data_IF_811525619403
#
_entry.id   IF_811525619403
#
_cell.length_a   1.000
_cell.length_b   1.000
_cell.length_c   1.000
_cell.angle_alpha   90.00
_cell.angle_beta   90.00
_cell.angle_gamma   90.00
#
_symmetry.space_group_name_H-M   'P 1'
#
loop_
_entity.id
_entity.type
_entity.pdbx_description
1 polymer ?
#
# COMPACT_ATOMS: atom_id res chain seq x y z
N UNK A 1 18.68 -5.52 6.88
CA UNK A 1 17.43 -5.09 8.42
C UNK A 1 16.28 -6.50 8.15
N UNK A 2 15.74 -6.88 9.56
CA UNK A 2 14.66 -7.70 9.56
C UNK A 2 14.03 -7.50 10.03
N UNK A 3 12.42 -7.60 9.70
CA UNK A 3 10.97 -7.47 10.27
C UNK A 3 10.40 -8.66 10.87
N UNK A 4 9.83 -8.50 11.85
CA UNK A 4 9.08 -9.80 12.61
C UNK A 4 7.68 -9.91 11.80
N UNK A 5 8.01 -11.00 11.69
CA UNK A 5 5.90 -11.32 11.35
C UNK A 5 5.48 -12.19 11.71
N UNK A 6 4.17 -12.74 12.14
CA UNK A 6 2.97 -13.11 12.54
C UNK A 6 2.45 -13.77 11.61
N UNK A 7 2.34 -14.93 10.75
CA UNK A 7 1.41 -15.15 9.61
C UNK A 7 0.49 -16.10 9.95
N UNK A 8 -0.73 -15.57 10.28
CA UNK A 8 -2.03 -17.13 10.55
C UNK A 8 -2.68 -16.70 9.16
N UNK A 9 -2.98 -16.66 8.02
CA UNK A 9 -3.48 -16.95 6.63
C UNK A 9 -2.93 -18.05 6.67
N UNK A 10 -3.43 -19.05 5.53
CA UNK A 10 -3.26 -19.98 4.79
C UNK A 10 -1.99 -19.94 3.63
N UNK A 11 -1.85 -19.10 3.94
CA UNK A 11 -0.71 -18.67 2.20
C UNK A 11 0.69 -18.47 3.05
N UNK A 12 1.83 -18.82 1.99
CA UNK A 12 3.10 -18.54 2.52
C UNK A 12 3.54 -17.63 2.83
N UNK A 13 4.56 -16.57 3.65
CA UNK A 13 4.95 -15.55 3.91
C UNK A 13 5.48 -14.94 2.78
N UNK A 14 4.94 -13.75 1.94
CA UNK A 14 5.07 -12.16 1.21
C UNK A 14 6.84 -12.75 1.00
N UNK A 15 7.16 -12.75 -0.68
CA UNK A 15 8.59 -12.59 -1.02
C UNK A 15 8.66 -11.84 -1.95
N UNK A 16 9.69 -11.43 -2.44
CA UNK A 16 10.30 -10.50 -3.33
C UNK A 16 10.16 -11.93 -4.74
N UNK A 17 9.66 -11.24 -5.63
CA UNK A 17 9.28 -12.00 -6.56
C UNK A 17 10.77 -12.37 -7.66
N UNK A 18 11.16 -11.36 -7.23
CA UNK A 18 12.73 -11.40 -8.10
C UNK A 18 13.81 -10.32 -7.41
N UNK A 19 15.28 -10.58 -7.79
CA UNK A 19 15.97 -10.30 -6.50
C UNK A 19 16.02 -8.47 -6.77
N UNK A 20 15.59 -7.76 -7.88
CA UNK A 20 15.46 -6.45 -7.80
C UNK A 20 13.90 -6.17 -7.51
N UNK A 21 12.62 -6.83 -6.80
CA UNK A 21 11.63 -6.51 -6.33
C UNK A 21 11.73 -5.59 -5.83
N UNK A 22 11.28 -4.50 -5.53
CA UNK A 22 11.20 -3.23 -4.23
C UNK A 22 9.88 -3.62 -3.41
N UNK A 23 8.86 -4.48 -4.20
CA UNK A 23 8.17 -5.05 -2.68
C UNK A 23 7.59 -6.31 -3.35
N UNK A 24 6.85 -7.69 -1.96
CA UNK A 24 6.09 -8.14 -2.06
C UNK A 24 4.65 -8.35 -2.08
N UNK A 25 3.86 -9.34 -2.85
CA UNK A 25 2.96 -9.52 -3.18
C UNK A 25 2.09 -9.77 -1.71
N UNK A 26 0.62 -9.38 -1.42
CA UNK A 26 0.10 -9.88 -0.31
C UNK A 26 -0.77 -10.52 -0.73
N UNK A 27 -1.63 -11.64 -0.50
CA UNK A 27 -2.75 -12.29 -0.57
C UNK A 27 -3.68 -12.20 0.34
N UNK A 28 -5.06 -12.41 -0.82
CA UNK A 28 -6.13 -12.14 0.63
C UNK A 28 -6.68 -13.49 1.02
N UNK A 29 -6.48 -13.16 2.21
CA UNK A 29 -7.01 -14.45 3.31
C UNK A 29 -8.88 -14.52 3.66
N UNK A 30 -9.01 -15.42 2.91
CA UNK A 30 -10.96 -15.04 3.17
C UNK A 30 -11.50 -16.84 2.86
N UNK A 31 -12.61 -16.67 3.58
CA UNK A 31 -13.13 -18.11 3.41
C UNK A 31 -14.32 -18.05 2.29
N UNK A 32 -14.85 -16.77 1.76
CA UNK A 32 -15.33 -17.31 0.48
C UNK A 32 -15.17 -15.81 -0.20
N UNK A 33 -15.18 -16.46 -1.56
CA UNK A 33 -15.07 -15.11 -2.52
C UNK A 33 -16.03 -14.13 -2.14
N UNK A 34 -15.21 -12.68 -2.55
CA UNK A 34 -15.88 -11.04 -2.70
C UNK A 34 -15.86 -10.86 -4.07
N UNK A 35 -17.22 -10.68 -4.00
CA UNK A 35 -17.77 -10.00 -5.36
C UNK A 35 -17.60 -8.31 -5.03
N UNK A 36 -16.72 -7.50 -5.73
CA UNK A 36 -16.14 -6.51 -5.23
C UNK A 36 -17.04 -5.25 -6.92
N UNK A 37 -18.21 -4.88 -6.32
CA UNK A 37 -19.02 -4.42 -7.65
C UNK A 37 -18.45 -3.14 -7.97
N UNK A 38 -18.55 -2.20 -9.26
CA UNK A 38 -17.99 -0.91 -9.64
C UNK A 38 -18.28 -0.12 -8.52
N UNK A 39 -17.53 1.04 -8.35
CA UNK A 39 -17.52 1.88 -7.13
C UNK A 39 -17.69 1.10 -5.49
N UNK A 40 -17.69 0.17 -5.58
CA UNK A 40 -17.57 -0.49 -4.30
C UNK A 40 -16.37 -0.37 -3.48
N UNK A 41 -16.10 -0.72 -2.24
CA UNK A 41 -14.85 -0.98 -1.47
C UNK A 41 -14.76 -2.03 -0.62
N UNK A 42 -14.33 -2.87 -0.18
CA UNK A 42 -14.09 -3.49 0.80
C UNK A 42 -12.56 -3.63 1.45
N UNK A 43 -12.51 -4.11 2.65
CA UNK A 43 -11.72 -4.21 3.43
C UNK A 43 -10.84 -6.29 3.60
N UNK A 44 -10.01 -6.23 2.95
CA UNK A 44 -9.69 -7.53 2.54
C UNK A 44 -8.57 -7.67 3.62
N UNK A 45 -8.90 -8.86 4.46
CA UNK A 45 -7.66 -9.73 5.87
C UNK A 45 -6.46 -10.64 4.66
N UNK A 46 -5.24 -10.04 5.60
CA UNK A 46 -4.13 -10.63 4.85
C UNK A 46 -3.77 -12.13 5.89
N UNK A 47 -4.65 -11.77 7.20
CA UNK A 47 -3.82 -13.19 8.12
C UNK A 47 -2.18 -12.55 8.52
N UNK A 48 -1.63 -11.34 8.37
CA UNK A 48 -0.55 -10.87 8.29
C UNK A 48 -0.30 -9.71 9.21
N UNK A 49 0.83 -10.33 10.25
CA UNK A 49 1.30 -8.83 11.63
C UNK A 49 2.27 -9.22 10.92
N UNK A 50 2.70 -7.57 12.04
CA UNK A 50 4.02 -7.13 11.92
C UNK A 50 4.82 -6.48 12.35
N UNK A 51 5.82 -6.25 12.47
CA UNK A 51 6.83 -5.48 13.85
C UNK A 51 8.16 -4.66 13.30
N UNK A 52 7.81 -3.48 12.61
CA UNK A 52 8.64 -2.58 11.97
C UNK A 52 9.62 -1.96 12.74
N UNK A 53 10.87 -2.12 12.88
CA UNK A 53 11.76 -1.08 13.30
C UNK A 53 11.19 0.38 13.49
N UNK A 54 11.67 1.41 14.65
CA UNK A 54 11.41 3.12 14.11
C UNK A 54 11.83 3.41 13.06
N UNK A 55 11.29 4.19 12.58
CA UNK A 55 12.22 4.90 11.09
C UNK A 55 11.90 4.53 10.10
N UNK A 56 10.32 3.30 9.96
CA UNK A 56 10.45 2.80 8.92
C UNK A 56 8.84 2.22 8.96
N UNK A 57 8.36 2.25 7.95
CA UNK A 57 6.46 2.02 7.55
C UNK A 57 6.38 0.94 6.32
N UNK A 58 6.06 0.54 6.65
CA UNK A 58 5.33 -0.89 5.20
C UNK A 58 4.04 -0.12 5.00
N UNK A 59 4.06 0.29 3.16
CA UNK A 59 3.42 0.95 2.28
C UNK A 59 2.97 -0.01 1.09
N UNK A 60 1.82 -0.17 1.75
CA UNK A 60 0.75 -0.84 0.96
C UNK A 60 0.26 -0.33 -0.57
N UNK A 61 0.91 -0.59 -1.96
CA UNK A 61 0.45 -0.34 -2.64
C UNK A 61 -0.17 -1.24 -4.12
N UNK A 62 -1.39 -0.81 -5.26
CA UNK A 62 -1.22 -1.19 -6.20
C UNK A 62 -1.24 -1.94 -6.71
N UNK A 63 -1.08 -3.05 -7.47
CA UNK A 63 -0.34 -3.70 -8.87
C UNK A 63 -0.76 -3.28 -9.67
N UNK A 64 0.21 -2.95 -10.65
CA UNK A 64 -0.40 -2.35 -11.92
C UNK A 64 -0.75 -3.22 -12.58
N UNK A 65 -0.99 -4.56 -13.32
CA UNK A 65 -1.83 -5.37 -13.35
C UNK A 65 -3.42 -4.91 -13.45
N UNK A 66 -3.69 -5.42 -12.16
CA UNK A 66 -4.81 -5.40 -11.52
C UNK A 66 -5.44 -3.51 -11.80
N UNK A 67 -4.82 -2.32 -11.22
CA UNK A 67 -5.10 -1.54 -12.22
C UNK A 67 -5.21 -0.97 -13.32
N UNK A 68 -4.55 -2.00 -14.24
CA UNK A 68 -5.03 -1.80 -15.68
C UNK A 68 -5.62 -2.46 -16.21
N UNK A 69 -5.91 -3.60 -16.15
CA UNK A 69 -6.48 -4.82 -17.03
C UNK A 69 -7.90 -4.99 -16.05
N UNK A 70 -8.15 -4.50 -14.52
CA UNK A 70 -9.43 -4.53 -13.83
C UNK A 70 -9.99 -3.42 -13.19
N UNK A 71 -9.22 -2.36 -12.99
CA UNK A 71 -9.70 -1.11 -12.60
C UNK A 71 -9.47 -0.95 -10.59
N UNK A 72 -8.64 -2.35 -10.56
CA UNK A 72 -8.48 -2.57 -8.95
C UNK A 72 -7.54 -1.84 -8.27
N UNK A 73 -7.61 -0.61 -7.17
CA UNK A 73 -6.60 -0.35 -6.75
C UNK A 73 -6.91 -0.35 -5.19
N UNK A 74 -6.07 -0.16 -4.85
CA UNK A 74 -5.78 0.05 -3.38
C UNK A 74 -6.46 1.74 -3.10
N UNK A 75 -7.13 1.83 -2.04
CA UNK A 75 -8.13 3.29 -2.00
C UNK A 75 -7.02 4.03 -1.66
N UNK A 76 -6.73 3.72 -0.13
CA UNK A 76 -5.80 4.71 0.56
C UNK A 76 -4.71 4.93 0.14
N UNK A 77 -4.24 4.18 -0.95
CA UNK A 77 -2.70 4.29 -1.93
C UNK A 77 -1.66 5.24 -1.48
N UNK A 78 -0.72 5.49 -1.89
CA UNK A 78 -0.22 4.59 -0.63
C UNK A 78 -0.75 4.35 0.63
N UNK A 79 -1.47 3.31 1.81
CA UNK A 79 -1.20 2.83 2.70
C UNK A 79 -0.50 2.65 3.50
N UNK A 80 -0.53 3.11 4.35
CA UNK A 80 0.72 3.21 5.51
C UNK A 80 0.27 2.25 7.15
N UNK A 81 1.39 1.55 7.12
CA UNK A 81 1.20 0.43 8.60
C UNK A 81 2.46 1.21 9.26
N UNK A 82 1.98 1.34 10.46
CA UNK A 82 3.37 2.07 11.30
C UNK A 82 4.27 1.00 12.00
N UNK A 83 5.22 1.68 12.45
CA UNK A 83 6.26 0.90 13.16
C UNK A 83 5.63 0.53 14.51
N UNK A 84 4.75 0.86 15.23
CA UNK A 84 4.10 0.32 16.82
C UNK A 84 2.64 0.06 16.12
N UNK A 85 2.58 -0.58 15.09
CA UNK A 85 1.17 -0.99 14.15
C UNK A 85 1.32 -2.72 14.77
N UNK A 86 0.66 -3.54 15.41
CA UNK A 86 0.69 -4.97 15.44
C UNK A 86 -0.91 -5.76 15.37
N UNK A 87 -2.10 -4.90 14.63
CA UNK A 87 -2.97 -5.59 14.02
C UNK A 87 -2.70 -6.09 13.07
N UNK A 88 -3.91 -6.55 12.07
CA UNK A 88 -3.78 -7.45 10.86
C UNK A 88 -3.31 -6.29 9.67
N UNK A 89 -2.84 -6.70 8.82
CA UNK A 89 -2.69 -5.99 8.12
C UNK A 89 -3.37 -6.18 7.21
N UNK A 90 -4.60 -5.19 6.88
CA UNK A 90 -5.72 -5.41 5.75
C UNK A 90 -5.72 -4.26 4.45
N UNK A 91 -5.95 -4.57 3.81
CA UNK A 91 -5.91 -4.23 2.04
C UNK A 91 -7.08 -3.37 2.20
N UNK A 92 -7.38 -2.16 2.17
CA UNK A 92 -8.99 -1.30 1.18
C UNK A 92 -8.57 -1.11 0.05
N UNK A 93 -9.39 -2.20 -0.88
CA UNK A 93 -9.43 -2.36 -2.78
C UNK A 93 -10.89 -1.38 -2.81
N UNK A 94 -10.53 -0.88 -3.72
CA UNK A 94 -11.83 -0.37 -4.41
C UNK A 94 -11.94 -0.73 -5.87
N UNK A 95 -13.13 -1.10 -6.91
CA UNK A 95 -13.25 -1.13 -7.57
C UNK A 95 -13.89 -0.02 -8.40
N UNK A 96 -12.50 0.49 -9.51
CA UNK A 96 -12.88 2.21 -10.25
C UNK A 96 -13.76 1.28 -11.44
N UNK A 97 -13.36 -0.21 -11.98
CA UNK A 97 -13.89 -0.44 -13.40
C UNK A 97 -15.32 -0.07 -13.89
N UNK A 98 -16.16 -0.48 -14.76
CA UNK A 98 -17.62 -0.75 -14.83
C UNK A 98 -17.86 -2.39 -14.53
N UNK A 99 -16.68 -3.11 -14.72
CA UNK A 99 -16.82 -4.78 -14.14
C UNK A 99 -17.11 -5.23 -13.29
N UNK A 100 -17.98 -6.24 -12.55
CA UNK A 100 -17.61 -6.89 -11.16
C UNK A 100 -16.38 -7.32 -11.27
N UNK A 101 -15.49 -7.54 -10.25
CA UNK A 101 -14.02 -7.67 -10.06
C UNK A 101 -14.51 -9.20 -8.61
N UNK A 102 -14.02 -10.55 -9.10
CA UNK A 102 -14.16 -11.35 -7.52
C UNK A 102 -12.91 -11.61 -7.07
N UNK A 103 -12.78 -11.01 -6.13
CA UNK A 103 -11.55 -11.95 -5.07
C UNK A 103 -11.39 -13.02 -4.41
N UNK A 104 -10.75 -14.20 -5.01
CA UNK A 104 -10.84 -15.26 -4.63
C UNK A 104 -9.22 -15.37 -2.97
N UNK A 105 -9.85 -16.05 -2.36
CA UNK A 105 -8.40 -16.78 -1.42
C UNK A 105 -7.36 -17.09 -2.28
N UNK A 106 -6.14 -16.26 -1.65
CA UNK A 106 -4.56 -16.67 -2.07
C UNK A 106 -4.53 -16.10 -3.17
N UNK A 107 -5.12 -14.73 -4.10
CA UNK A 107 -5.33 -13.81 -5.07
C UNK A 107 -4.49 -12.61 -4.53
N UNK A 108 -3.09 -12.55 -5.04
CA UNK A 108 -2.25 -11.73 -5.01
C UNK A 108 -2.96 -10.39 -5.66
N UNK A 109 -3.11 -9.41 -4.19
CA UNK A 109 -4.54 -8.42 -4.29
C UNK A 109 -3.80 -6.93 -4.25
N UNK A 110 -2.74 -6.84 -3.38
CA UNK A 110 -1.68 -5.42 -3.63
C UNK A 110 -0.14 -5.90 -3.43
N UNK A 111 0.66 -4.99 -3.23
CA UNK A 111 2.13 -5.16 -2.56
C UNK A 111 2.55 -4.64 -1.81
N UNK A 112 3.63 -4.84 -1.18
CA UNK A 112 4.13 -4.29 0.55
C UNK A 112 5.26 -3.77 -0.21
N UNK A 113 5.50 -2.35 0.37
CA UNK A 113 7.37 -1.92 0.00
C UNK A 113 7.27 -1.32 1.59
N UNK A 114 8.98 -1.73 1.94
CA UNK A 114 9.16 -1.12 3.24
C UNK A 114 9.93 -0.20 3.31
N UNK A 115 9.40 0.93 3.71
CA UNK A 115 9.88 2.29 3.03
C UNK A 115 10.73 2.78 4.73
N UNK A 116 11.76 3.27 4.36
CA UNK A 116 12.45 4.44 5.55
C UNK A 116 11.60 5.49 5.37
N UNK A 117 11.60 6.34 7.12
CA UNK A 117 11.00 7.43 6.86
C UNK A 117 11.74 8.07 7.47
N UNK A 118 11.57 9.66 7.77
CA UNK A 118 12.29 10.41 9.39
C UNK A 118 11.18 10.73 10.05
N UNK A 119 11.41 11.12 11.20
CA UNK A 119 10.58 11.90 11.82
C UNK A 119 10.98 13.30 12.67
N UNK A 120 10.40 14.17 11.92
CA UNK A 120 10.47 15.75 12.19
C UNK A 120 10.29 16.34 13.43
N UNK A 121 10.80 17.53 13.66
CA UNK A 121 10.03 18.49 14.65
C UNK A 121 9.80 20.21 13.91
N UNK A 122 8.82 20.12 14.03
CA UNK A 122 8.15 21.85 13.67
C UNK A 122 9.24 22.87 14.26
N UNK A 123 9.64 23.69 13.86
CA UNK A 123 9.92 24.78 13.80
C UNK A 123 8.98 26.19 13.19
N UNK A 124 8.37 26.81 14.18
CA UNK A 124 7.68 28.08 13.61
C UNK A 124 8.44 29.09 13.33
N UNK A 125 8.49 29.62 12.14
CA UNK A 125 9.05 30.76 11.81
C UNK A 125 8.06 31.94 10.96
N UNK A 126 8.50 33.25 10.97
CA UNK A 126 7.80 34.16 10.13
C UNK A 126 8.33 34.23 8.82
N UNK A 127 9.42 33.98 8.16
CA UNK A 127 9.72 33.98 6.68
C UNK A 127 10.82 32.71 6.35
N UNK A 128 10.23 31.94 5.15
CA UNK A 128 11.07 30.69 4.62
C UNK A 128 12.07 31.48 3.63
N UNK A 129 13.84 30.87 4.10
CA UNK A 129 14.19 31.12 2.46
C UNK A 129 13.96 30.89 0.81
N UNK A 130 14.04 31.49 0.17
CA UNK A 130 13.68 31.97 -1.21
C UNK A 130 14.44 30.84 -1.72
N UNK A 131 14.05 29.91 -2.56
CA UNK A 131 14.75 29.22 -3.49
C UNK A 131 13.95 29.45 -5.41
N UNK A 132 15.24 28.70 -6.02
CA UNK A 132 14.87 28.49 -7.79
C UNK A 132 13.65 28.37 -7.60
N UNK A 133 12.66 27.41 -7.24
CA UNK A 133 11.58 27.13 -7.45
C UNK A 133 10.24 28.24 -6.77
N UNK A 134 10.64 28.54 -5.37
CA UNK A 134 9.61 29.11 -4.99
C UNK A 134 8.51 28.82 -4.68
N UNK A 135 7.15 29.54 -4.90
CA UNK A 135 5.75 29.14 -4.66
C UNK A 135 5.25 28.28 -6.32
N UNK A 136 6.27 28.07 -6.85
CA UNK A 136 5.99 26.90 -8.08
C UNK A 136 5.58 26.09 -7.63
N UNK A 137 4.20 25.55 -8.29
CA UNK A 137 3.40 24.43 -8.13
C UNK A 137 2.26 23.60 -9.29
N UNK A 138 1.99 22.74 -9.14
CA UNK A 138 0.95 22.23 -10.36
C UNK A 138 1.38 22.50 -11.62
N UNK A 139 2.01 21.74 -12.13
CA UNK A 139 2.75 22.35 -13.46
C UNK A 139 3.71 23.43 -14.09
N UNK A 140 4.24 24.06 -13.02
CA UNK A 140 4.82 24.90 -12.73
C UNK A 140 6.00 25.36 -14.11
N UNK A 141 5.89 23.92 -14.86
CA UNK A 141 7.39 23.91 -15.35
C UNK A 141 6.80 22.99 -17.01
N UNK A 142 5.51 22.77 -17.10
CA UNK A 142 4.77 22.61 -18.25
C UNK A 142 4.46 23.47 -19.03
N UNK A 143 5.22 23.68 -20.60
CA UNK A 143 4.54 24.17 -21.67
C UNK A 143 4.41 23.10 -22.34
N UNK A 144 3.15 22.75 -23.02
CA UNK A 144 2.41 21.83 -23.75
C UNK A 144 2.57 20.26 -23.36
#
# INVERSE_FOLDING_TARGET
>A
MQVKIVNKSKHPNPEYSTPFSAGMDLRANIEKPIVLKPMERVLVPTGLFIELPVGFEAQIRPRSGLALKKGITVLNTPGTIDADYRGEIGVILINLSNEEFIINDGERICQMVISKHETIRWENVEILQETMRGEGGFGHTGKK
#
